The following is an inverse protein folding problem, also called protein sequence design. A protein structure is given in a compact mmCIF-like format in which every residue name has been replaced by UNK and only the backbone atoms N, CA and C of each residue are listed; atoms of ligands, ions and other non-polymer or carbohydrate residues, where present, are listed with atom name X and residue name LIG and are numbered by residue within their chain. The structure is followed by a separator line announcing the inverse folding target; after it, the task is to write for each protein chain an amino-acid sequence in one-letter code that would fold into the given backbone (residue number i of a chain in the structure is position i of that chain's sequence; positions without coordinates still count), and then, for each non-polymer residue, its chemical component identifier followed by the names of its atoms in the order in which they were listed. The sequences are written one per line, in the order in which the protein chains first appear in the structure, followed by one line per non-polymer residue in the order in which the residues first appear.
data_IF_666454848573
#
_entry.id   IF_666454848573
#
_cell.length_a   1.000
_cell.length_b   1.000
_cell.length_c   1.000
_cell.angle_alpha   90.00
_cell.angle_beta   90.00
_cell.angle_gamma   90.00
#
_symmetry.space_group_name_H-M   'P 1'
#
loop_
_entity.id
_entity.type
_entity.pdbx_description
1 polymer ?
#
# COMPACT_ATOMS: atom_id res chain seq x y z
N UNK A 1 10.14 27.30 1.32
CA UNK A 1 10.05 25.51 1.11
C UNK A 1 8.34 25.54 1.68
N UNK A 2 7.77 25.63 2.30
CA UNK A 2 6.87 24.59 2.45
C UNK A 2 5.88 24.24 2.20
N UNK A 3 5.09 24.51 1.44
CA UNK A 3 3.70 24.16 -0.13
C UNK A 3 4.87 23.03 -0.87
N UNK A 4 5.48 23.52 -1.60
CA UNK A 4 6.24 22.97 -2.31
C UNK A 4 7.12 21.92 -2.26
N UNK A 5 7.52 21.78 -1.30
CA UNK A 5 8.15 20.53 -0.69
C UNK A 5 7.07 19.25 -0.20
N UNK A 6 6.30 19.90 0.65
CA UNK A 6 5.09 19.49 1.35
C UNK A 6 4.09 18.16 0.29
N UNK A 7 4.24 19.24 -1.30
CA UNK A 7 3.13 18.75 -2.41
C UNK A 7 3.95 17.67 -3.16
N UNK A 8 5.31 17.73 -3.05
CA UNK A 8 6.52 17.34 -3.70
C UNK A 8 6.64 15.92 -2.76
N UNK A 9 6.66 15.94 -2.09
CA UNK A 9 6.74 14.50 -0.90
C UNK A 9 5.47 13.63 -0.74
N UNK A 10 4.31 14.62 -0.60
CA UNK A 10 3.10 13.97 -0.66
C UNK A 10 2.99 13.07 -2.33
N UNK A 11 3.82 13.87 -3.06
CA UNK A 11 2.80 12.70 -4.60
C UNK A 11 4.08 12.03 -4.80
N UNK A 12 5.55 12.35 -4.43
CA UNK A 12 6.10 10.84 -4.19
C UNK A 12 5.92 9.77 -3.18
N UNK A 13 5.38 10.12 -2.37
CA UNK A 13 5.18 8.73 -1.43
C UNK A 13 3.69 8.44 -1.94
N UNK A 14 2.39 9.25 -1.90
CA UNK A 14 1.48 8.19 -2.29
C UNK A 14 0.80 8.75 -3.57
N UNK A 15 1.75 9.47 -4.67
CA UNK A 15 1.30 9.38 -5.80
C UNK A 15 0.71 8.43 -6.49
N UNK A 16 1.41 7.27 -7.11
CA UNK A 16 1.72 6.03 -7.26
C UNK A 16 0.37 5.13 -6.85
N UNK A 17 0.36 5.11 -5.01
CA UNK A 17 -0.73 4.22 -4.83
C UNK A 17 -2.24 5.32 -4.89
N UNK A 18 -2.45 6.40 -4.93
CA UNK A 18 -3.51 6.89 -5.79
C UNK A 18 -3.88 6.85 -6.99
N UNK A 19 -2.91 6.86 -7.63
CA UNK A 19 -2.89 6.56 -8.98
C UNK A 19 -3.74 4.85 -9.42
N UNK A 20 -3.00 3.63 -8.35
CA UNK A 20 -3.39 2.60 -8.71
C UNK A 20 -4.48 2.65 -7.98
N UNK A 21 -5.12 3.08 -6.81
CA UNK A 21 -6.40 2.99 -6.28
C UNK A 21 -7.22 3.79 -7.52
N UNK A 22 -7.08 4.85 -7.79
CA UNK A 22 -8.31 5.54 -8.55
C UNK A 22 -8.33 4.83 -10.19
N UNK A 23 -7.19 4.01 -10.82
CA UNK A 23 -7.68 3.40 -11.81
C UNK A 23 -8.20 2.15 -11.37
N UNK A 24 -8.04 1.15 -10.45
CA UNK A 24 -8.37 -0.16 -10.46
C UNK A 24 -9.40 0.03 -9.39
N UNK A 25 -9.50 0.67 -7.83
CA UNK A 25 -10.79 0.37 -6.83
C UNK A 25 -11.77 1.38 -7.32
N UNK A 26 -11.46 2.77 -7.52
CA UNK A 26 -12.22 3.38 -7.91
C UNK A 26 -13.56 2.99 -9.09
N UNK A 27 -12.94 2.75 -10.17
CA UNK A 27 -13.84 2.35 -11.21
C UNK A 27 -14.85 1.53 -10.81
N UNK A 28 -14.75 0.38 -9.80
CA UNK A 28 -15.74 -0.42 -9.43
C UNK A 28 -15.53 -0.50 -8.13
N UNK A 29 -16.11 0.16 -7.13
CA UNK A 29 -15.92 0.03 -5.63
C UNK A 29 -17.06 -1.26 -4.76
N UNK A 30 -18.24 -1.12 -5.59
CA UNK A 30 -19.23 -2.22 -5.24
C UNK A 30 -18.56 -3.30 -5.34
N UNK A 31 -17.85 -3.83 -6.36
CA UNK A 31 -16.91 -4.76 -6.63
C UNK A 31 -15.86 -5.29 -5.54
N UNK A 32 -15.50 -4.36 -5.51
CA UNK A 32 -14.37 -4.76 -4.28
C UNK A 32 -14.98 -4.70 -2.73
N UNK A 33 -15.70 -3.54 -2.52
CA UNK A 33 -15.96 -3.91 -1.30
C UNK A 33 -17.04 -5.56 -1.14
N UNK A 34 -17.46 -6.15 -2.13
CA UNK A 34 -18.22 -7.39 -1.88
C UNK A 34 -16.99 -8.61 -2.49
N UNK A 35 -16.08 -8.14 -2.91
CA UNK A 35 -14.57 -9.28 -2.62
C UNK A 35 -13.83 -9.41 -1.50
N UNK A 36 -14.37 -8.29 -0.33
CA UNK A 36 -13.07 -7.91 0.74
C UNK A 36 -14.30 -8.92 1.75
N UNK A 37 -15.75 -8.51 1.52
CA UNK A 37 -17.03 -9.67 2.46
C UNK A 37 -16.95 -11.07 1.96
N UNK A 38 -16.21 -11.21 1.57
CA UNK A 38 -15.97 -13.03 1.24
C UNK A 38 -16.97 -14.08 1.22
N UNK A 39 -17.56 -14.18 2.57
CA UNK A 39 -19.11 -14.63 2.69
C UNK A 39 -20.35 -14.33 2.31
N UNK A 40 -20.00 -12.93 2.13
CA UNK A 40 -20.96 -12.28 1.62
C UNK A 40 -20.90 -12.27 -0.57
N UNK A 41 -19.66 -12.85 -0.78
CA UNK A 41 -19.87 -13.44 -2.00
C UNK A 41 -20.48 -14.42 -2.03
N UNK A 42 -20.21 -15.74 -1.59
CA UNK A 42 -20.64 -16.67 -1.45
C UNK A 42 -22.44 -16.87 -1.68
N UNK A 43 -22.98 -15.91 -0.52
CA UNK A 43 -24.30 -15.63 -1.14
C UNK A 43 -25.13 -14.78 -1.84
N UNK A 44 -24.27 -13.85 -2.97
CA UNK A 44 -24.10 -13.46 -3.61
C UNK A 44 -24.42 -14.15 -4.77
N UNK A 45 -23.71 -15.06 -5.01
CA UNK A 45 -23.41 -16.14 -5.74
C UNK A 45 -24.59 -17.10 -5.86
N UNK A 46 -25.17 -17.42 -5.08
CA UNK A 46 -25.96 -18.17 -4.20
C UNK A 46 -27.68 -17.43 -4.83
N UNK A 47 -27.54 -16.37 -5.15
CA UNK A 47 -28.87 -15.21 -5.46
C UNK A 47 -28.72 -14.66 -6.87
N UNK A 48 -27.52 -14.67 -7.76
CA UNK A 48 -27.34 -14.69 -8.64
C UNK A 48 -26.14 -14.96 -9.58
N UNK A 49 -26.86 -15.98 -10.04
CA UNK A 49 -25.66 -17.14 -10.64
C UNK A 49 -24.98 -16.73 -11.97
N UNK A 50 -25.54 -15.34 -12.53
CA UNK A 50 -24.79 -14.73 -13.83
C UNK A 50 -23.12 -14.49 -13.60
N UNK A 51 -22.92 -14.09 -11.50
CA UNK A 51 -21.99 -13.15 -11.19
C UNK A 51 -20.77 -13.82 -11.44
N UNK A 52 -19.97 -13.29 -11.77
CA UNK A 52 -18.66 -13.99 -11.82
C UNK A 52 -17.47 -13.83 -10.54
N UNK A 53 -17.08 -15.06 -10.66
CA UNK A 53 -16.32 -15.48 -8.83
C UNK A 53 -15.65 -14.51 -8.68
N UNK A 54 -15.28 -13.82 -7.63
CA UNK A 54 -13.68 -12.93 -7.29
C UNK A 54 -12.82 -13.74 -7.33
N UNK A 55 -11.83 -12.74 -8.60
CA UNK A 55 -10.82 -13.21 -8.69
C UNK A 55 -9.29 -13.21 -7.61
N UNK A 56 -9.38 -13.91 -7.23
CA UNK A 56 -8.29 -14.08 -6.32
C UNK A 56 -6.66 -12.79 -5.80
N UNK A 57 -6.69 -12.70 -7.44
CA UNK A 57 -5.95 -11.92 -7.54
C UNK A 57 -5.95 -10.03 -7.04
N UNK A 58 -7.36 -10.00 -7.87
CA UNK A 58 -7.91 -8.68 -7.50
C UNK A 58 -8.02 -8.59 -5.88
N UNK A 59 -8.45 -9.17 -4.89
CA UNK A 59 -8.16 -9.34 -3.68
C UNK A 59 -6.94 -9.05 -2.95
N UNK A 60 -6.06 -9.88 -3.59
CA UNK A 60 -4.43 -10.10 -3.36
C UNK A 60 -3.56 -8.27 -3.46
N UNK A 61 -4.40 -7.86 -4.66
CA UNK A 61 -3.51 -6.87 -5.00
C UNK A 61 -4.41 -5.45 -4.11
N UNK A 62 -5.56 -5.40 -4.12
CA UNK A 62 -6.29 -4.79 -3.09
C UNK A 62 -5.81 -4.62 -1.70
N UNK A 63 -5.91 -5.77 -1.17
CA UNK A 63 -5.36 -6.30 0.22
C UNK A 63 -3.40 -5.36 0.57
N UNK A 64 -3.14 -5.83 -0.63
CA UNK A 64 -1.78 -5.64 -0.18
C UNK A 64 -1.73 -3.58 -0.49
N UNK A 65 -2.21 -3.03 -1.26
CA UNK A 65 -2.45 -1.95 -1.69
C UNK A 65 -2.61 -0.86 -0.60
N UNK A 66 -4.15 -1.61 0.34
CA UNK A 66 -4.21 -1.24 1.58
C UNK A 66 -3.63 -0.96 3.06
N UNK A 67 -3.14 -2.18 3.32
CA UNK A 67 -1.91 -2.31 3.63
C UNK A 67 -0.58 -1.16 3.97
N UNK A 68 0.07 -1.09 2.19
CA UNK A 68 0.92 -0.28 1.99
C UNK A 68 0.41 1.18 2.45
N UNK A 69 -0.73 1.53 2.10
CA UNK A 69 -1.33 2.86 2.25
C UNK A 69 -1.28 3.24 3.64
N UNK A 70 -1.69 2.47 4.13
CA UNK A 70 -2.05 2.64 5.63
C UNK A 70 -0.64 2.49 6.69
N UNK A 71 0.20 1.61 6.15
CA UNK A 71 1.67 1.67 6.55
C UNK A 71 2.21 2.97 6.60
N UNK A 72 2.45 3.42 4.99
CA UNK A 72 2.79 4.99 4.87
C UNK A 72 2.01 5.92 5.47
N UNK A 73 0.57 6.12 5.45
CA UNK A 73 -0.09 6.79 6.09
C UNK A 73 0.54 7.22 7.46
N UNK A 74 0.88 5.78 8.42
CA UNK A 74 0.99 5.93 9.97
C UNK A 74 2.41 6.49 9.70
N UNK A 75 3.44 5.81 9.17
CA UNK A 75 5.14 6.49 9.54
C UNK A 75 5.56 7.60 8.55
N UNK A 76 4.82 8.66 7.54
CA UNK A 76 4.87 9.65 7.20
C UNK A 76 3.95 11.20 7.02
N UNK A 77 2.94 10.92 7.74
CA UNK A 77 1.78 11.81 7.51
C UNK A 77 2.29 12.98 8.78
N UNK A 78 2.70 12.13 9.83
CA UNK A 78 3.65 13.13 10.94
C UNK A 78 4.43 14.10 10.37
N UNK A 79 5.17 13.04 10.08
CA UNK A 79 6.49 13.97 9.63
C UNK A 79 6.51 15.36 7.96
N UNK A 80 5.43 14.36 7.15
CA UNK A 80 5.07 15.53 5.74
C UNK A 80 4.26 16.49 6.53
N UNK A 81 3.89 16.72 7.48
CA UNK A 81 3.01 17.77 8.25
C UNK A 81 4.25 18.85 8.92
N UNK A 82 5.15 18.53 9.22
CA UNK A 82 6.54 18.70 9.14
C UNK A 82 7.19 19.79 8.50
N UNK A 83 7.07 19.41 7.12
CA UNK A 83 7.54 19.81 6.02
C UNK A 83 6.65 21.13 5.67
N UNK A 84 5.71 21.36 6.07
CA UNK A 84 4.63 22.35 5.76
C UNK A 84 5.86 23.96 6.81
N UNK A 85 6.34 23.71 7.72
CA UNK A 85 7.38 24.45 8.85
C UNK A 85 8.44 25.12 7.80
N UNK A 86 8.71 25.97 7.94
CA UNK A 86 9.66 27.40 7.36
C UNK A 86 11.30 26.53 7.39
N UNK A 87 11.18 25.75 8.21
CA UNK A 87 12.77 25.17 8.58
C UNK A 87 13.14 24.14 7.73
N UNK A 88 13.74 23.17 7.68
CA UNK A 88 14.57 21.98 7.28
C UNK A 88 15.08 21.52 8.31
N UNK A 89 15.29 19.93 8.35
CA UNK A 89 16.03 19.53 9.24
C UNK A 89 17.23 19.43 8.81
N UNK A 90 18.20 19.39 10.30
CA UNK A 90 19.64 19.43 9.61
C UNK A 90 20.57 20.43 10.66
N UNK A 91 19.86 21.00 11.50
CA UNK A 91 20.29 22.17 12.84
C UNK A 91 21.54 21.39 13.63
N UNK A 92 20.78 20.20 13.64
CA UNK A 92 21.84 19.42 14.51
C UNK A 92 22.84 18.23 14.01
N UNK A 93 23.04 19.00 12.29
CA UNK A 93 23.87 17.66 11.71
C UNK A 93 23.49 16.99 10.96
N UNK A 94 22.04 16.71 11.19
CA UNK A 94 21.23 15.84 10.14
C UNK A 94 21.39 16.13 8.21
N UNK A 95 20.73 15.26 7.48
CA UNK A 95 20.72 15.26 5.94
C UNK A 95 19.60 16.03 5.81
N UNK A 96 19.63 17.40 5.22
CA UNK A 96 18.47 17.97 4.67
C UNK A 96 17.57 17.71 3.86
N UNK A 97 18.17 16.96 3.14
CA UNK A 97 17.21 15.66 2.24
C UNK A 97 16.25 14.70 3.39
N UNK A 98 15.93 14.74 3.93
CA UNK A 98 15.33 14.32 5.45
C UNK A 98 14.19 13.66 4.40
N UNK A 99 13.04 15.19 4.11
CA UNK A 99 12.03 15.14 3.61
C UNK A 99 11.67 13.92 2.26
N UNK A 100 12.53 14.45 1.16
CA UNK A 100 12.67 13.77 0.43
C UNK A 100 13.12 12.46 0.42
N UNK A 101 13.85 11.70 1.19
CA UNK A 101 14.10 10.38 1.56
C UNK A 101 13.30 9.65 2.17
N UNK A 102 12.54 10.24 3.22
CA UNK A 102 11.45 9.27 4.04
C UNK A 102 10.12 9.39 2.52
N UNK A 103 9.70 10.31 2.38
CA UNK A 103 8.92 10.01 0.80
C UNK A 103 9.25 9.11 -0.01
N UNK A 104 10.38 8.89 -0.62
CA UNK A 104 10.94 7.23 -1.47
C UNK A 104 11.04 6.35 -0.60
N UNK A 105 11.42 6.28 0.41
CA UNK A 105 10.91 5.21 1.46
C UNK A 105 9.76 4.48 1.49
N UNK A 106 9.02 5.67 1.79
CA UNK A 106 7.31 5.26 2.07
C UNK A 106 7.06 5.16 0.69
N UNK A 107 7.11 5.52 -0.55
CA UNK A 107 6.30 5.23 -1.94
C UNK A 107 7.14 3.03 -2.13
N UNK A 108 8.55 3.00 -1.79
CA UNK A 108 9.20 1.99 -1.79
C UNK A 108 8.09 0.37 -1.03
N UNK A 109 8.00 1.08 0.31
CA UNK A 109 6.84 0.24 1.22
C UNK A 109 5.34 0.34 0.77
N UNK A 110 5.10 1.18 0.22
CA UNK A 110 3.78 1.03 -0.21
C UNK A 110 3.97 0.11 -1.08
N UNK A 111 4.58 0.40 -2.36
CA UNK A 111 4.77 -0.93 -3.66
C UNK A 111 5.03 -2.29 -3.12
N UNK A 112 6.19 -2.24 -2.02
CA UNK A 112 6.72 -3.48 -1.60
C UNK A 112 5.16 -4.07 -1.03
N UNK A 113 4.61 -3.29 -0.05
CA UNK A 113 3.39 -4.43 -0.02
C UNK A 113 2.32 -4.66 -0.71
N UNK A 114 2.03 -3.76 -1.84
CA UNK A 114 1.27 -4.52 -2.95
C UNK A 114 1.74 -5.63 -3.40
N UNK A 115 3.31 -6.08 -3.79
CA UNK A 115 3.79 -6.84 -4.12
C UNK A 115 3.88 -8.18 -3.40
N UNK A 116 4.14 -7.96 -2.15
CA UNK A 116 4.28 -9.20 -0.88
C UNK A 116 2.73 -9.64 -0.54
N UNK A 117 1.69 -9.01 -0.99
CA UNK A 117 0.00 -9.02 -1.01
C UNK A 117 -0.27 -10.32 -1.78
N UNK A 118 0.23 -9.59 -3.40
CA UNK A 118 0.28 -10.45 -4.70
C UNK A 118 0.78 -12.27 -4.31
N UNK A 119 2.35 -11.75 -3.90
CA UNK A 119 3.06 -13.15 -3.49
C UNK A 119 2.44 -14.15 -2.02
N UNK A 120 2.17 -13.15 -1.22
CA UNK A 120 1.58 -13.88 -0.04
C UNK A 120 -0.04 -14.97 -0.85
N UNK A 121 -0.97 -13.87 -1.29
CA UNK A 121 -1.87 -15.02 -1.52
C UNK A 121 -1.91 -15.88 -2.38
N UNK A 122 -0.91 -15.48 -3.43
CA UNK A 122 -0.52 -16.93 -4.72
C UNK A 122 -0.14 -17.77 -4.12
N UNK A 123 1.04 -17.85 -2.98
CA UNK A 123 1.39 -18.77 -2.13
C UNK A 123 0.76 -19.70 -1.25
N UNK A 124 -0.40 -19.02 -0.64
CA UNK A 124 -1.82 -19.66 0.10
C UNK A 124 -2.25 -20.04 -1.21
N UNK A 125 -2.72 -20.09 -1.99
CA UNK A 125 -3.17 -20.61 -3.14
C UNK A 125 -2.76 -22.00 -3.19
N UNK A 126 -1.61 -22.14 -4.23
CA UNK A 126 -0.52 -22.79 -4.17
C UNK A 126 -0.25 -23.34 -3.09
N UNK A 127 -0.82 -23.60 -1.95
CA UNK A 127 -0.04 -24.09 -0.59
C UNK A 127 1.46 -24.37 -0.56
N UNK A 128 2.22 -23.14 -0.72
CA UNK A 128 3.57 -23.06 -0.95
C UNK A 128 3.77 -22.46 0.29
N UNK A 129 4.48 -23.00 1.21
CA UNK A 129 4.92 -22.26 2.55
C UNK A 129 6.38 -21.85 2.20
N UNK A 130 6.95 -22.10 1.88
CA UNK A 130 8.01 -21.53 1.47
C UNK A 130 7.92 -20.19 1.02
N UNK A 131 7.11 -19.70 0.24
CA UNK A 131 6.71 -18.70 -0.54
C UNK A 131 6.41 -17.66 0.60
N UNK A 132 5.16 -17.83 1.61
CA UNK A 132 5.00 -17.50 2.66
C UNK A 132 6.33 -17.06 3.56
N UNK A 133 7.00 -17.53 3.70
CA UNK A 133 8.23 -17.51 4.51
C UNK A 133 9.11 -16.69 4.13
N UNK A 134 9.08 -16.63 2.56
CA UNK A 134 10.03 -15.58 2.29
C UNK A 134 9.74 -13.93 2.26
N UNK A 135 8.16 -14.08 1.95
CA UNK A 135 7.63 -12.71 2.47
C UNK A 135 7.38 -12.41 3.48
N UNK A 136 7.72 -13.43 4.64
CA UNK A 136 8.10 -12.96 5.80
C UNK A 136 9.26 -12.39 6.62
N UNK A 137 10.20 -12.89 6.05
CA UNK A 137 11.69 -12.61 6.00
C UNK A 137 11.99 -10.85 5.17
N UNK A 138 11.33 -11.10 4.25
CA UNK A 138 11.50 -9.91 3.28
C UNK A 138 11.20 -9.13 3.99
N UNK A 139 9.91 -9.14 4.27
CA UNK A 139 8.92 -7.81 5.24
C UNK A 139 10.12 -7.52 6.45
N UNK A 140 10.55 -8.60 6.99
CA UNK A 140 11.43 -8.27 8.62
C UNK A 140 13.13 -7.53 8.01
N UNK A 141 13.27 -7.55 6.94
CA UNK A 141 14.55 -7.51 6.80
C UNK A 141 14.14 -6.12 6.02
N UNK A 142 13.02 -5.40 5.12
CA UNK A 142 13.55 -4.21 5.07
C UNK A 142 12.62 -3.10 6.38
N UNK A 143 12.38 -4.29 7.43
CA UNK A 143 11.60 -3.26 8.75
C UNK A 143 12.84 -3.13 9.85
N UNK A 144 14.13 -3.74 9.22
CA UNK A 144 15.07 -3.66 10.42
C UNK A 144 16.45 -1.98 9.78
N UNK A 145 16.01 -1.69 8.68
CA UNK A 145 16.65 -0.54 8.40
C UNK A 145 15.57 1.19 8.83
#
# INVERSE_FOLDING_TARGET
MTAPVFFGCAFIAFGPALALYLFTIATDPLRVIFLIAGKASEGLKSINPEETAPSMRLLAYVSGLGFGIMSGVFSFVNTLSNALGPGTVGIHGDSPQFFLNSAFMTLVIIMLHVFWGIVFFDGCEKNKWYILLTVLLTHLLVSTQ
#
